data_IF_898609214030
#
_entry.id   IF_898609214030
#
_cell.length_a   1.000
_cell.length_b   1.000
_cell.length_c   1.000
_cell.angle_alpha   90.00
_cell.angle_beta   90.00
_cell.angle_gamma   90.00
#
_symmetry.space_group_name_H-M   'P 1'
#
loop_
_entity.id
_entity.type
_entity.pdbx_description
1 polymer ?
#
# COMPACT_ATOMS: atom_id res chain seq x y z
N UNK A 1 13.46 33.77 16.51
CA UNK A 1 14.12 33.27 15.12
C UNK A 1 14.39 32.00 14.78
N UNK A 2 15.63 31.91 15.64
CA UNK A 2 16.31 30.35 15.17
C UNK A 2 14.84 29.04 14.97
N UNK A 3 13.89 29.12 16.02
CA UNK A 3 12.92 28.19 16.03
C UNK A 3 12.14 28.16 14.68
N UNK A 4 11.80 29.15 14.54
CA UNK A 4 11.58 29.38 13.03
C UNK A 4 11.48 28.89 11.79
N UNK A 5 12.72 28.88 11.21
CA UNK A 5 13.56 28.32 10.70
C UNK A 5 13.15 26.38 10.37
N UNK A 6 13.25 26.08 11.88
CA UNK A 6 13.88 25.16 12.37
C UNK A 6 12.40 24.24 11.96
N UNK A 7 10.90 24.80 12.06
CA UNK A 7 9.91 24.51 11.66
C UNK A 7 9.20 24.59 10.14
N UNK A 8 9.71 25.40 9.68
CA UNK A 8 9.80 24.94 7.94
C UNK A 8 10.58 23.93 7.56
N UNK A 9 11.66 23.85 7.56
CA UNK A 9 12.24 22.90 7.30
C UNK A 9 11.77 21.63 7.57
N UNK A 10 10.92 21.19 8.50
CA UNK A 10 10.98 19.52 9.34
C UNK A 10 9.56 19.84 8.28
N UNK A 11 8.16 20.85 8.53
CA UNK A 11 7.39 20.31 7.62
C UNK A 11 7.52 20.12 6.09
N UNK A 12 8.17 20.89 5.34
CA UNK A 12 8.26 20.15 3.94
C UNK A 12 9.17 19.02 3.62
N UNK A 13 10.13 18.74 4.50
CA UNK A 13 10.84 17.02 4.49
C UNK A 13 9.68 15.97 4.63
N UNK A 14 8.55 16.23 5.75
CA UNK A 14 7.58 15.34 5.74
C UNK A 14 6.87 15.14 4.43
N UNK A 15 6.11 16.40 3.91
CA UNK A 15 5.39 16.00 2.97
C UNK A 15 5.70 16.12 1.71
N UNK A 16 7.39 16.06 1.28
CA UNK A 16 7.75 15.51 0.64
C UNK A 16 7.97 14.21 0.50
N UNK A 17 8.57 13.72 1.28
CA UNK A 17 8.49 12.26 1.47
C UNK A 17 7.03 10.80 1.22
N UNK A 18 6.09 11.85 2.05
CA UNK A 18 4.87 11.27 1.54
C UNK A 18 4.12 11.09 -0.22
N UNK A 19 4.94 11.78 -0.84
CA UNK A 19 4.43 12.12 -1.99
C UNK A 19 4.86 11.13 -3.24
N UNK A 20 6.06 10.72 -2.60
CA UNK A 20 6.72 9.03 -3.80
C UNK A 20 6.65 8.18 -3.33
N UNK A 21 6.35 8.36 -2.24
CA UNK A 21 6.24 6.26 -1.13
C UNK A 21 5.19 5.78 -2.14
N UNK A 22 5.36 4.26 -2.66
CA UNK A 22 4.98 3.89 -3.18
C UNK A 22 3.97 3.50 -1.95
N UNK A 23 2.81 2.22 -2.45
CA UNK A 23 2.44 1.60 -1.14
C UNK A 23 2.87 0.63 -0.60
N UNK A 24 3.05 0.83 0.67
CA UNK A 24 3.64 -0.62 1.82
C UNK A 24 3.07 -1.64 1.56
N UNK A 25 3.73 -2.63 1.67
CA UNK A 25 3.28 -4.19 2.02
C UNK A 25 2.04 -3.89 2.63
N UNK A 26 2.36 -3.66 4.48
CA UNK A 26 1.46 -3.52 5.15
C UNK A 26 -0.48 -2.67 4.57
N UNK A 27 0.21 -1.55 4.02
CA UNK A 27 -0.60 -1.13 3.26
C UNK A 27 -1.95 -1.61 1.93
N UNK A 28 -0.65 -2.48 1.66
CA UNK A 28 -1.68 -3.26 0.57
C UNK A 28 -2.40 -4.29 0.91
N UNK A 29 -2.13 -4.64 2.26
CA UNK A 29 -2.56 -6.07 2.87
C UNK A 29 -4.46 -5.51 3.42
N UNK A 30 -3.77 -3.84 4.11
CA UNK A 30 -5.00 -3.35 4.32
C UNK A 30 -6.19 -3.50 3.39
N UNK A 31 -5.62 -2.62 2.44
CA UNK A 31 -6.29 -2.88 0.75
C UNK A 31 -7.13 -3.85 0.60
N UNK A 32 -6.50 -4.74 0.86
CA UNK A 32 -7.38 -6.20 -0.03
C UNK A 32 -8.14 -6.49 1.08
N UNK A 33 -8.07 -6.16 2.52
CA UNK A 33 -9.05 -6.99 3.96
C UNK A 33 -10.27 -5.96 3.32
N UNK A 34 -9.87 -4.45 2.95
CA UNK A 34 -11.44 -4.05 2.72
C UNK A 34 -12.38 -4.65 1.34
N UNK A 35 -11.36 -5.37 0.92
CA UNK A 35 -12.08 -5.63 -0.31
C UNK A 35 -12.58 -7.05 -0.27
N UNK A 36 -11.95 -7.54 0.90
CA UNK A 36 -12.45 -9.31 0.99
C UNK A 36 -11.67 -9.19 2.79
N UNK A 37 -12.69 -9.88 3.35
CA UNK A 37 -12.91 -9.56 4.37
C UNK A 37 -12.17 -10.92 5.46
N UNK A 38 -11.38 -12.17 4.67
CA UNK A 38 -10.79 -12.82 4.71
C UNK A 38 -9.13 -12.62 5.47
N UNK A 39 -8.74 -13.99 5.64
CA UNK A 39 -6.82 -13.51 6.03
C UNK A 39 -6.49 -13.59 4.89
N UNK A 40 -5.50 -12.37 5.39
CA UNK A 40 -4.16 -12.24 4.26
C UNK A 40 -3.00 -13.28 5.18
N UNK A 41 -2.80 -14.11 3.44
CA UNK A 41 -1.80 -15.49 3.74
C UNK A 41 -0.47 -14.53 3.20
N UNK A 42 0.01 -14.20 2.07
CA UNK A 42 0.97 -13.81 1.90
C UNK A 42 0.86 -12.18 0.95
N UNK A 43 1.50 -11.56 0.84
CA UNK A 43 1.91 -10.30 0.48
C UNK A 43 3.25 -10.56 -0.42
N UNK A 44 2.91 -9.90 -2.06
CA UNK A 44 4.05 -10.22 -2.73
C UNK A 44 4.15 -9.38 -3.96
N UNK A 45 5.29 -8.47 -3.96
CA UNK A 45 5.54 -7.50 -5.04
C UNK A 45 5.98 -7.93 -6.86
N UNK A 46 4.93 -7.33 -7.49
CA UNK A 46 5.11 -8.23 -9.10
C UNK A 46 4.90 -7.51 -9.41
N UNK A 47 5.52 -7.55 -11.24
CA UNK A 47 5.49 -6.13 -12.50
C UNK A 47 4.26 -6.80 -12.75
N UNK A 48 3.35 -5.85 -13.21
CA UNK A 48 2.73 -6.28 -14.53
C UNK A 48 2.75 -4.95 -15.72
N UNK A 49 1.97 -5.20 -16.80
CA UNK A 49 2.17 -4.31 -18.10
C UNK A 49 1.50 -2.85 -17.17
N UNK A 50 0.95 -2.63 -16.68
CA UNK A 50 0.46 -1.27 -16.16
C UNK A 50 1.25 -0.74 -15.01
N UNK A 51 2.53 -1.01 -14.49
CA UNK A 51 3.73 -1.13 -13.47
C UNK A 51 3.62 -2.07 -12.29
N UNK A 52 4.62 -1.73 -11.41
CA UNK A 52 4.21 -2.86 -10.13
C UNK A 52 2.60 -3.18 -9.34
N UNK A 53 2.74 -3.75 -8.99
CA UNK A 53 1.17 -4.19 -8.18
C UNK A 53 1.67 -5.32 -7.10
N UNK A 54 0.68 -5.24 -5.94
CA UNK A 54 1.05 -5.90 -4.93
C UNK A 54 0.11 -7.22 -4.76
N UNK A 55 0.57 -8.47 -4.94
CA UNK A 55 -0.19 -9.75 -5.22
C UNK A 55 -0.53 -10.01 -3.94
N UNK A 56 -1.64 -10.00 -3.46
CA UNK A 56 -2.10 -10.48 -1.94
C UNK A 56 -3.28 -11.44 -1.91
N UNK A 57 -2.83 -12.68 -1.57
CA UNK A 57 -3.28 -13.95 -1.45
C UNK A 57 -4.22 -13.99 0.24
N UNK A 58 -5.28 -14.11 -0.19
CA UNK A 58 -6.41 -14.17 1.13
C UNK A 58 -7.33 -15.33 0.93
N UNK A 59 -7.58 -16.01 2.29
CA UNK A 59 -8.82 -17.20 2.25
C UNK A 59 -10.35 -16.34 2.69
N UNK A 60 -11.06 -16.92 1.89
CA UNK A 60 -12.34 -15.96 2.48
C UNK A 60 -12.70 -17.11 3.82
N UNK A 61 -14.13 -16.07 3.87
CA UNK A 61 -14.96 -16.65 5.06
C UNK A 61 -14.63 -18.45 5.24
N UNK A 62 -15.58 -18.76 3.60
CA UNK A 62 -15.40 -19.43 3.45
C UNK A 62 -14.37 -20.80 3.08
N UNK A 63 -13.62 -20.34 3.19
CA UNK A 63 -12.02 -20.91 2.96
C UNK A 63 -11.86 -20.97 1.76
N UNK A 64 -12.23 -20.18 0.78
CA UNK A 64 -11.76 -20.04 -0.60
C UNK A 64 -10.28 -19.18 -0.66
N UNK A 65 -9.58 -19.34 -1.75
CA UNK A 65 -7.78 -18.88 -1.62
C UNK A 65 -8.20 -18.01 -2.83
N UNK A 66 -7.99 -16.65 -2.78
CA UNK A 66 -8.14 -15.73 -3.53
C UNK A 66 -6.65 -15.00 -4.10
N UNK A 67 -6.66 -14.55 -5.24
CA UNK A 67 -5.49 -13.61 -5.20
C UNK A 67 -6.24 -12.57 -5.79
N UNK A 68 -5.65 -10.91 -5.19
CA UNK A 68 -6.26 -9.84 -5.62
C UNK A 68 -4.94 -9.47 -5.91
N UNK A 69 -4.80 -8.16 -6.93
CA UNK A 69 -3.71 -7.78 -7.19
C UNK A 69 -4.09 -6.34 -6.76
N UNK A 70 -3.31 -5.38 -6.12
CA UNK A 70 -3.67 -4.20 -5.62
C UNK A 70 -2.36 -3.13 -6.50
N UNK A 71 -2.48 -2.12 -7.24
CA UNK A 71 -1.38 -1.44 -7.78
C UNK A 71 -0.84 -0.72 -7.12
N UNK A 72 0.52 -0.91 -6.70
CA UNK A 72 1.49 -0.29 -5.87
C UNK A 72 1.45 1.04 -5.47
N UNK A 73 1.38 1.75 -6.68
CA UNK A 73 1.32 3.42 -6.79
C UNK A 73 0.35 3.69 -6.42
N UNK A 74 -1.52 3.53 -6.85
CA UNK A 74 -2.70 4.19 -6.69
C UNK A 74 -3.64 3.24 -5.25
N UNK A 75 -3.12 2.02 -4.91
CA UNK A 75 -3.79 1.31 -3.84
C UNK A 75 -5.25 0.85 -4.40
N UNK A 76 -5.23 0.96 -5.76
CA UNK A 76 -6.47 0.62 -6.57
C UNK A 76 -6.33 -1.34 -6.40
N UNK A 77 -7.55 -1.37 -6.60
CA UNK A 77 -7.67 -3.02 -6.97
C UNK A 77 -7.52 -2.81 -8.20
N UNK A 78 -7.06 -4.22 -8.72
CA UNK A 78 -6.85 -4.54 -10.16
C UNK A 78 -7.86 -5.35 -11.03
#
# INVERSE_FOLDING_TARGET
>A
MNAIAKLLCATVLAASNLAWADLSRDDAAAAAQRLNSGRVLSVEKSDSASGPVWRVKVVTAQGEVRVLLIDAVSGRAL
#
